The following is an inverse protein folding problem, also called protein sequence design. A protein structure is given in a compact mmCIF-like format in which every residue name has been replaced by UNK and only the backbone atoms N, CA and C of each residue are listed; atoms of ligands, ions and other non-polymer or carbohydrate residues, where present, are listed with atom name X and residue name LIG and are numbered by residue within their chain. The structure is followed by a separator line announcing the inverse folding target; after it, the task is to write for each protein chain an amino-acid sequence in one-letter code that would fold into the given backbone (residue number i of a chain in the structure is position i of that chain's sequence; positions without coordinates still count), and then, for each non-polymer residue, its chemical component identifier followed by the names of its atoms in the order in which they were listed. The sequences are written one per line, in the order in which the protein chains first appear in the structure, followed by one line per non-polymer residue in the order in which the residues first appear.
data_IF_456793134709
#
_entry.id   IF_456793134709
#
_cell.length_a   1.000
_cell.length_b   1.000
_cell.length_c   1.000
_cell.angle_alpha   90.00
_cell.angle_beta   90.00
_cell.angle_gamma   90.00
#
_symmetry.space_group_name_H-M   'P 1'
#
loop_
_entity.id
_entity.type
_entity.pdbx_description
1 polymer ?
#
# COMPACT_ATOMS: atom_id res chain seq x y z
N UNK A 1 0.38 6.04 -22.44
CA UNK A 1 1.29 5.85 -21.20
C UNK A 1 1.05 3.95 -21.25
N UNK A 2 2.26 2.99 -21.15
CA UNK A 2 2.83 1.97 -21.68
C UNK A 2 1.15 0.93 -20.82
N UNK A 3 1.39 1.18 -19.68
CA UNK A 3 0.52 -0.13 -18.40
C UNK A 3 -1.02 0.09 -18.31
N UNK A 4 -1.56 1.56 -18.54
CA UNK A 4 -2.66 1.87 -18.09
C UNK A 4 -2.54 2.59 -16.77
N UNK A 5 -3.65 2.84 -16.03
CA UNK A 5 -4.15 3.49 -14.75
C UNK A 5 -4.25 2.57 -13.88
N UNK A 6 -4.55 1.44 -14.19
CA UNK A 6 -4.17 -0.07 -13.44
C UNK A 6 -3.56 -0.58 -12.80
N UNK A 7 -1.95 -0.11 -13.42
CA UNK A 7 -0.86 -0.61 -13.54
C UNK A 7 -0.45 -0.68 -11.42
N UNK A 8 0.24 -1.43 -10.59
CA UNK A 8 0.25 -1.66 -9.15
C UNK A 8 1.96 -2.06 -9.38
N UNK A 9 2.17 -1.63 -8.65
CA UNK A 9 3.59 -2.35 -7.87
C UNK A 9 3.77 -3.57 -7.80
N UNK A 10 2.87 -4.24 -7.38
CA UNK A 10 2.99 -6.25 -7.55
C UNK A 10 2.97 -6.43 -9.49
N UNK A 11 2.66 -5.65 -9.75
CA UNK A 11 2.53 -5.86 -11.38
C UNK A 11 4.36 -6.31 -11.73
N UNK A 12 5.15 -5.53 -11.43
CA UNK A 12 6.42 -5.39 -11.74
C UNK A 12 7.43 -5.95 -10.97
N UNK A 13 7.12 -7.02 -9.48
CA UNK A 13 8.37 -7.31 -8.30
C UNK A 13 7.35 -8.46 -8.10
N UNK A 14 8.31 -9.42 -8.44
CA UNK A 14 8.55 -10.61 -8.18
C UNK A 14 8.57 -11.06 -6.62
N UNK A 15 9.40 -9.86 -5.67
CA UNK A 15 9.59 -10.08 -4.30
C UNK A 15 8.84 -8.82 -4.34
N UNK A 16 8.40 -8.49 -2.78
CA UNK A 16 8.60 -7.12 -1.97
C UNK A 16 8.63 -7.32 -0.39
N UNK A 17 9.53 -6.34 0.04
CA UNK A 17 9.56 -6.90 1.82
C UNK A 17 9.48 -5.44 2.84
N UNK A 18 9.14 -5.90 3.32
CA UNK A 18 9.65 -4.27 4.25
C UNK A 18 9.48 -4.74 5.90
N UNK A 19 10.10 -3.60 6.53
CA UNK A 19 10.28 -4.15 7.90
C UNK A 19 9.35 -2.80 8.92
N UNK A 20 9.06 -2.74 9.72
CA UNK A 20 7.91 -1.52 10.75
C UNK A 20 7.30 -1.17 9.81
N UNK A 21 6.72 0.18 9.62
CA UNK A 21 5.88 0.70 8.67
C UNK A 21 6.39 0.74 6.85
N UNK A 22 7.21 -0.02 6.91
CA UNK A 22 7.98 -0.28 5.13
C UNK A 22 7.03 -1.99 5.76
N UNK A 23 7.10 -2.77 6.68
CA UNK A 23 6.10 -4.41 6.63
C UNK A 23 4.43 -3.36 6.32
N UNK A 24 4.16 -3.01 7.04
CA UNK A 24 3.08 -2.25 6.70
C UNK A 24 2.27 -2.24 5.23
N UNK A 25 3.34 -1.02 4.76
CA UNK A 25 3.46 -0.72 3.73
C UNK A 25 3.34 -1.68 2.23
N UNK A 26 4.27 -2.60 2.58
CA UNK A 26 4.16 -3.95 1.31
C UNK A 26 2.89 -4.85 2.16
N UNK A 27 2.02 -5.03 3.26
CA UNK A 27 0.80 -5.10 3.25
C UNK A 27 -0.16 -4.49 2.26
N UNK A 28 0.15 -3.27 2.64
CA UNK A 28 -0.97 -2.58 1.51
C UNK A 28 -1.21 -2.66 0.40
N UNK A 29 -0.16 -2.97 -0.27
CA UNK A 29 0.48 -2.74 -1.40
C UNK A 29 0.19 -4.39 -2.26
N UNK A 30 0.92 -5.59 -1.39
CA UNK A 30 0.47 -6.85 -1.90
C UNK A 30 -0.68 -7.53 -1.53
N UNK A 31 -1.18 -6.86 -0.32
CA UNK A 31 -3.02 -7.82 -0.29
C UNK A 31 -3.87 -7.58 -1.22
N UNK A 32 -4.44 -8.77 -1.88
CA UNK A 32 -5.40 -8.76 -2.61
C UNK A 32 -6.78 -8.53 -2.29
N UNK A 33 -7.52 -7.45 -3.25
CA UNK A 33 -9.01 -7.46 -3.01
C UNK A 33 -9.76 -8.85 -3.61
N UNK A 34 -11.27 -8.89 -3.79
CA UNK A 34 -11.99 -9.46 -4.35
C UNK A 34 -11.52 -9.82 -6.02
N UNK A 35 -11.15 -8.81 -6.75
CA UNK A 35 -10.84 -8.89 -8.02
C UNK A 35 -8.99 -9.14 -7.86
N UNK A 36 -8.75 -9.78 -7.18
CA UNK A 36 -7.21 -10.00 -7.52
C UNK A 36 -6.02 -9.29 -7.65
N UNK A 37 -6.93 -7.78 -7.34
CA UNK A 37 -5.68 -6.73 -7.02
C UNK A 37 -5.62 -5.95 -5.80
N UNK A 38 -4.19 -5.45 -6.10
CA UNK A 38 -4.22 -5.20 -4.37
C UNK A 38 -5.27 -3.71 -4.05
N UNK A 39 -5.72 -3.94 -2.79
CA UNK A 39 -6.30 -3.07 -1.64
C UNK A 39 -5.77 -1.69 -2.11
N UNK A 40 -4.70 -0.90 -1.65
CA UNK A 40 -4.83 0.30 -2.07
C UNK A 40 -3.73 0.00 -3.32
N UNK A 41 -3.40 1.54 -3.95
CA UNK A 41 -2.66 1.92 -5.00
C UNK A 41 -1.89 2.45 -4.04
N UNK A 42 -0.40 2.60 -4.73
CA UNK A 42 0.76 3.38 -4.00
C UNK A 42 0.78 4.83 -3.72
N UNK A 43 -0.35 5.82 -3.90
CA UNK A 43 -0.66 7.07 -4.39
C UNK A 43 -1.60 6.84 -2.70
N UNK A 44 -2.63 6.20 -2.11
CA UNK A 44 -3.16 5.67 -1.27
C UNK A 44 -2.60 5.90 0.00
N UNK A 45 -1.60 5.16 0.35
CA UNK A 45 -0.90 4.86 1.52
C UNK A 45 -0.31 6.21 2.42
N UNK A 46 -0.37 7.55 1.45
CA UNK A 46 0.20 8.83 2.03
C UNK A 46 -1.13 8.86 3.05
N UNK A 47 -2.38 9.21 2.62
CA UNK A 47 -3.78 9.72 2.86
C UNK A 47 -3.85 8.70 4.03
N UNK A 48 -3.77 7.03 3.72
CA UNK A 48 -3.75 6.46 5.12
C UNK A 48 -3.09 6.84 6.21
N UNK A 49 -2.14 7.16 6.37
CA UNK A 49 -0.96 7.06 7.06
C UNK A 49 -1.34 9.24 7.72
N UNK A 50 -1.91 10.07 7.19
CA UNK A 50 -2.71 11.04 7.42
C UNK A 50 -3.71 11.05 8.15
N UNK A 51 -4.72 9.92 8.07
CA UNK A 51 -6.12 9.97 8.44
C UNK A 51 -5.89 9.22 9.86
N UNK A 52 -4.70 7.70 10.04
CA UNK A 52 -4.46 6.57 10.63
C UNK A 52 -3.37 7.22 11.70
N UNK A 53 -2.58 8.33 11.78
CA UNK A 53 -1.42 8.24 12.26
C UNK A 53 -1.89 8.97 13.44
N UNK A 54 -2.35 9.96 14.09
CA UNK A 54 -3.52 10.50 15.22
C UNK A 54 -3.55 9.09 16.12
N UNK A 55 -4.45 7.83 15.75
CA UNK A 55 -5.28 6.80 15.97
C UNK A 55 -3.73 5.59 16.62
N UNK A 56 -2.82 5.74 15.75
CA UNK A 56 -1.63 4.29 15.75
C UNK A 56 -0.47 5.72 16.88
N UNK A 57 -0.15 6.88 17.15
CA UNK A 57 0.12 7.58 17.79
C UNK A 57 -0.03 8.78 18.18
N UNK A 58 -1.17 8.49 19.12
CA UNK A 58 -1.90 9.11 20.30
C UNK A 58 -0.51 10.13 20.72
N UNK A 59 -0.92 11.69 20.60
CA UNK A 59 -0.08 12.66 21.27
C UNK A 59 -0.34 13.40 22.41
N UNK A 60 -1.46 12.36 23.31
CA UNK A 60 -1.74 12.67 24.75
C UNK A 60 -0.38 12.66 25.75
#
# INVERSE_FOLDING_TARGET
KLDGEDARIVDYFDVISGTSTGGLVTAMLATPDENNRPVLAAKDIKDFYLNHCPKIFPQD
#
